data_IF_422901193609
#
_entry.id   IF_422901193609
#
_cell.length_a   1.000
_cell.length_b   1.000
_cell.length_c   1.000
_cell.angle_alpha   90.00
_cell.angle_beta   90.00
_cell.angle_gamma   90.00
#
_symmetry.space_group_name_H-M   'P 1'
#
loop_
_entity.id
_entity.type
_entity.pdbx_description
1 polymer ?
#
# COMPACT_ATOMS: atom_id res chain seq x y z
N UNK A 1 13.16 15.40 -71.36
CA UNK A 1 13.39 16.21 -70.82
C UNK A 1 13.99 16.45 -68.87
N UNK A 2 14.93 16.54 -68.76
CA UNK A 2 15.82 16.42 -67.67
C UNK A 2 15.21 16.97 -65.70
N UNK A 3 15.64 16.38 -64.93
CA UNK A 3 15.38 16.59 -63.68
C UNK A 3 15.81 18.18 -63.03
N UNK A 4 15.45 18.40 -62.34
CA UNK A 4 16.19 19.47 -61.54
C UNK A 4 16.11 18.58 -60.02
N UNK A 5 16.84 18.36 -59.22
CA UNK A 5 18.44 18.98 -58.80
C UNK A 5 17.62 19.08 -56.94
N UNK A 6 18.58 17.95 -56.21
CA UNK A 6 18.59 18.16 -54.53
C UNK A 6 18.95 19.99 -54.57
N UNK A 7 18.10 19.91 -52.88
CA UNK A 7 18.92 20.97 -52.59
C UNK A 7 18.58 20.60 -50.92
N UNK A 8 19.99 20.40 -50.14
CA UNK A 8 19.48 19.98 -48.50
C UNK A 8 20.84 21.27 -48.47
N UNK A 9 21.17 22.29 -47.49
CA UNK A 9 20.86 22.11 -45.92
C UNK A 9 20.37 23.32 -45.26
N UNK A 10 19.48 22.90 -44.30
CA UNK A 10 19.42 23.95 -42.94
C UNK A 10 19.47 23.33 -42.09
N UNK A 11 20.54 22.95 -41.05
CA UNK A 11 20.62 22.39 -39.64
C UNK A 11 20.35 23.86 -38.61
N UNK A 12 19.29 23.12 -37.96
CA UNK A 12 19.66 24.28 -36.54
C UNK A 12 20.43 23.03 -35.27
N UNK A 13 21.23 23.86 -34.55
CA UNK A 13 22.44 23.46 -34.10
C UNK A 13 21.64 23.01 -32.71
N UNK A 14 21.97 22.05 -31.75
CA UNK A 14 21.72 21.58 -30.70
C UNK A 14 22.58 22.49 -29.53
N UNK A 15 22.02 23.82 -29.32
CA UNK A 15 22.40 24.70 -27.61
C UNK A 15 21.38 24.35 -26.67
N UNK A 16 21.47 22.99 -25.85
CA UNK A 16 21.40 23.66 -24.32
C UNK A 16 21.85 22.63 -23.84
N UNK A 17 23.45 22.13 -23.71
CA UNK A 17 23.10 21.16 -22.15
C UNK A 17 23.25 22.68 -21.12
N UNK A 18 22.85 21.93 -20.07
CA UNK A 18 22.72 22.74 -18.79
C UNK A 18 21.48 22.12 -17.83
N UNK A 19 22.20 22.06 -16.37
CA UNK A 19 23.25 20.80 -15.90
C UNK A 19 22.60 19.86 -14.29
N UNK A 20 23.12 18.40 -14.46
CA UNK A 20 22.73 18.25 -13.65
C UNK A 20 23.20 18.47 -12.36
N UNK A 21 21.94 19.15 -11.29
CA UNK A 21 22.21 19.29 -10.39
C UNK A 21 21.37 18.63 -9.45
N UNK A 22 21.33 18.19 -8.55
CA UNK A 22 21.11 16.38 -7.84
C UNK A 22 19.85 17.42 -6.44
N UNK A 23 18.53 16.78 -6.53
CA UNK A 23 17.73 17.08 -5.13
C UNK A 23 17.84 15.89 -4.72
N UNK A 24 18.66 15.81 -3.51
CA UNK A 24 18.88 15.06 -2.11
C UNK A 24 17.70 14.32 -1.86
N UNK A 25 17.18 13.47 -2.81
CA UNK A 25 15.90 12.74 -1.83
C UNK A 25 16.94 11.54 -0.15
N UNK A 26 16.32 12.46 0.75
CA UNK A 26 16.81 11.90 1.88
C UNK A 26 15.75 10.62 2.28
N UNK A 27 15.94 9.38 1.88
CA UNK A 27 14.94 8.43 1.64
C UNK A 27 16.23 6.98 1.48
N UNK A 28 16.69 7.01 3.18
CA UNK A 28 17.63 5.85 3.21
C UNK A 28 16.90 4.90 3.47
N UNK A 29 16.80 3.78 2.66
CA UNK A 29 16.13 2.53 2.28
C UNK A 29 17.67 1.82 3.06
N UNK A 30 17.15 0.97 4.21
CA UNK A 30 18.49 -0.22 4.99
C UNK A 30 17.87 -1.21 4.13
N UNK A 31 19.49 -1.50 3.43
CA UNK A 31 19.69 -2.78 2.47
C UNK A 31 21.02 -3.40 3.69
N UNK A 32 21.14 -4.51 3.96
CA UNK A 32 21.88 -5.05 4.51
C UNK A 32 22.59 -6.44 3.79
N UNK A 33 23.93 -5.72 3.76
CA UNK A 33 25.02 -7.46 3.61
C UNK A 33 26.24 -7.01 4.54
N UNK A 34 26.45 -8.10 4.76
CA UNK A 34 27.72 -8.32 5.69
C UNK A 34 28.98 -8.53 4.90
N UNK A 35 30.16 -8.15 5.15
CA UNK A 35 31.88 -9.14 5.64
C UNK A 35 32.56 -8.35 6.02
N UNK A 36 32.76 -8.66 7.32
CA UNK A 36 34.58 -8.17 7.77
C UNK A 36 35.34 -9.55 8.05
N UNK A 37 36.24 -10.11 7.58
CA UNK A 37 36.98 -11.35 8.29
C UNK A 37 38.14 -11.29 9.42
N UNK A 38 37.86 -11.95 10.10
CA UNK A 38 38.34 -12.05 11.65
C UNK A 38 39.61 -12.19 11.41
N UNK A 39 40.93 -11.76 11.83
CA UNK A 39 42.44 -11.78 11.98
C UNK A 39 42.52 -12.76 13.45
N UNK A 40 43.50 -14.03 13.19
CA UNK A 40 44.05 -15.10 13.62
C UNK A 40 45.08 -14.48 14.62
N UNK A 41 45.60 -14.78 15.81
CA UNK A 41 46.88 -15.09 16.50
C UNK A 41 48.02 -15.34 15.51
N UNK A 42 48.90 -14.77 16.51
CA UNK A 42 50.29 -15.64 15.96
C UNK A 42 51.68 -14.28 17.11
N UNK A 43 52.42 -15.45 17.69
CA UNK A 43 52.95 -15.48 18.84
C UNK A 43 54.41 -15.29 18.43
N UNK A 44 54.73 -14.66 20.02
CA UNK A 44 56.82 -14.62 19.76
C UNK A 44 57.27 -14.04 21.11
N UNK A 45 58.42 -14.46 21.58
CA UNK A 45 58.80 -15.36 22.77
C UNK A 45 59.82 -14.25 23.57
N UNK A 46 59.64 -14.94 24.82
CA UNK A 46 60.57 -14.21 26.27
C UNK A 46 62.08 -13.63 25.90
N UNK A 47 62.49 -13.18 26.62
CA UNK A 47 62.94 -14.29 27.77
C UNK A 47 62.70 -13.99 29.14
N UNK A 48 63.43 -14.55 30.29
CA UNK A 48 62.96 -14.53 31.76
C UNK A 48 63.93 -13.87 32.73
N UNK A 49 63.83 -13.83 34.10
CA UNK A 49 64.75 -13.97 35.36
C UNK A 49 64.02 -13.96 36.50
N UNK A 50 63.89 -15.32 37.06
CA UNK A 50 63.84 -15.35 38.28
C UNK A 50 63.57 -14.66 39.88
N UNK A 51 62.86 -15.37 40.76
CA UNK A 51 62.45 -15.21 42.15
C UNK A 51 62.61 -14.67 43.17
N UNK A 52 61.94 -14.11 43.64
CA UNK A 52 61.69 -14.20 45.43
C UNK A 52 60.64 -13.42 46.39
N UNK A 53 60.42 -13.78 46.80
CA UNK A 53 59.93 -13.39 48.45
C UNK A 53 58.75 -13.18 48.70
N UNK A 54 57.76 -13.92 49.70
CA UNK A 54 56.59 -13.88 51.05
C UNK A 54 57.55 -13.77 52.37
N UNK A 55 56.55 -13.40 53.03
CA UNK A 55 55.65 -12.95 53.84
C UNK A 55 54.98 -11.34 54.51
N UNK A 56 54.06 -11.24 55.49
CA UNK A 56 53.09 -12.25 55.85
C UNK A 56 51.71 -11.27 55.66
N UNK A 57 50.70 -11.85 56.33
CA UNK A 57 49.47 -11.15 56.59
C UNK A 57 49.25 -10.48 57.32
N UNK A 58 47.97 -9.28 57.42
CA UNK A 58 47.28 -8.80 58.55
C UNK A 58 45.72 -8.56 58.17
N UNK A 59 45.32 -8.96 59.18
CA UNK A 59 43.67 -9.38 59.31
C UNK A 59 42.60 -8.56 58.99
N UNK A 60 41.45 -8.83 58.35
CA UNK A 60 40.07 -8.51 58.94
C UNK A 60 39.85 -7.01 58.90
N UNK A 61 38.66 -6.29 58.21
CA UNK A 61 37.08 -6.15 58.16
C UNK A 61 36.17 -5.67 57.17
N UNK A 62 34.75 -6.38 56.97
CA UNK A 62 34.58 -6.51 55.94
C UNK A 62 33.65 -4.65 55.70
N UNK A 63 33.64 -4.39 54.31
CA UNK A 63 32.20 -3.60 54.06
C UNK A 63 31.89 -4.05 52.99
N UNK A 64 31.08 -4.87 52.90
CA UNK A 64 30.02 -5.22 51.48
C UNK A 64 29.37 -4.14 51.09
N UNK A 65 29.92 -3.35 49.90
CA UNK A 65 29.07 -2.38 49.53
C UNK A 65 28.48 -3.15 48.33
N UNK A 66 27.70 -3.63 47.99
CA UNK A 66 27.53 -3.80 46.76
C UNK A 66 26.55 -3.03 45.93
N UNK A 67 27.33 -2.57 45.90
CA UNK A 67 27.99 -1.77 44.39
C UNK A 67 27.19 -2.46 43.12
N UNK A 68 25.85 -2.40 42.91
CA UNK A 68 25.37 -2.86 41.58
C UNK A 68 26.06 -2.59 40.61
N UNK A 69 26.63 -3.21 39.15
CA UNK A 69 27.27 -2.67 38.61
C UNK A 69 26.89 -1.84 37.66
N UNK A 70 27.23 -0.60 37.55
CA UNK A 70 26.85 0.62 37.14
C UNK A 70 26.19 -0.15 35.56
N UNK A 71 24.85 -0.25 34.96
CA UNK A 71 24.68 -0.94 33.92
C UNK A 71 24.95 0.65 32.99
N UNK A 72 25.38 0.69 31.87
CA UNK A 72 25.98 1.70 30.60
C UNK A 72 25.10 1.09 29.67
N UNK A 73 24.22 1.86 29.06
CA UNK A 73 23.40 1.18 27.93
C UNK A 73 23.23 1.87 26.99
N UNK A 74 23.07 1.79 25.61
CA UNK A 74 22.40 2.60 24.41
C UNK A 74 21.11 2.05 23.45
N UNK A 75 20.80 3.00 23.20
CA UNK A 75 19.31 3.06 22.51
C UNK A 75 19.65 3.70 20.97
N UNK A 76 19.85 2.59 20.05
CA UNK A 76 19.89 3.50 18.46
C UNK A 76 21.36 4.05 18.68
N UNK A 77 21.56 5.24 18.41
CA UNK A 77 23.00 6.20 18.54
C UNK A 77 22.97 6.63 19.61
N UNK A 78 22.65 6.73 20.34
CA UNK A 78 22.34 7.85 21.73
C UNK A 78 23.14 6.66 22.74
N UNK A 79 24.07 7.49 23.95
CA UNK A 79 24.55 7.39 24.54
C UNK A 79 23.28 7.30 25.94
N UNK A 80 22.72 6.58 26.96
CA UNK A 80 22.03 7.40 28.07
C UNK A 80 22.81 7.90 28.91
N UNK A 81 22.53 8.69 29.14
CA UNK A 81 23.31 9.46 30.87
C UNK A 81 22.93 8.70 31.81
N UNK A 82 24.45 8.71 32.44
CA UNK A 82 24.20 8.01 33.95
C UNK A 82 23.26 8.62 35.31
N UNK A 83 23.24 10.08 35.00
CA UNK A 83 23.04 10.80 36.33
C UNK A 83 21.42 11.29 35.44
N UNK A 84 20.52 10.57 34.59
CA UNK A 84 19.36 10.06 33.63
C UNK A 84 18.26 10.63 34.97
N UNK A 85 17.66 11.67 35.30
CA UNK A 85 16.65 11.28 36.30
C UNK A 85 15.02 11.20 35.70
N UNK A 86 14.49 10.95 35.98
CA UNK A 86 14.17 9.77 36.60
C UNK A 86 14.87 8.31 36.41
N UNK A 87 15.31 7.83 37.41
CA UNK A 87 16.02 6.42 36.93
C UNK A 87 15.11 5.57 36.22
N UNK A 88 13.62 5.32 36.72
CA UNK A 88 12.73 4.79 35.91
C UNK A 88 13.01 5.05 34.07
N UNK A 89 13.03 6.26 33.66
CA UNK A 89 13.18 6.56 31.99
C UNK A 89 14.54 6.01 31.97
N UNK A 90 15.58 6.14 32.65
CA UNK A 90 17.40 5.56 32.46
C UNK A 90 17.40 4.07 32.47
N UNK A 91 16.40 3.76 33.19
CA UNK A 91 16.66 1.80 33.06
C UNK A 91 15.54 1.27 31.85
N UNK A 92 14.30 2.45 31.55
CA UNK A 92 13.32 2.09 30.14
C UNK A 92 14.59 2.03 28.74
N UNK A 93 15.30 3.29 29.18
CA UNK A 93 16.16 3.46 27.85
C UNK A 93 16.88 2.30 27.12
N UNK A 94 17.72 2.07 28.62
CA UNK A 94 18.48 0.45 28.41
C UNK A 94 18.04 -0.52 27.99
N UNK A 95 16.58 -1.08 28.36
CA UNK A 95 15.98 -2.02 28.68
C UNK A 95 15.66 -2.15 26.66
N UNK A 96 15.17 -1.30 26.60
CA UNK A 96 14.93 -0.62 24.98
C UNK A 96 15.78 -0.84 24.42
N UNK A 97 16.76 -0.26 24.46
CA UNK A 97 18.15 -0.64 23.86
C UNK A 97 18.54 -2.14 23.74
N UNK A 98 18.45 -3.15 24.65
CA UNK A 98 18.54 -4.28 25.07
C UNK A 98 17.22 -5.35 23.97
N UNK A 99 16.13 -4.88 24.26
CA UNK A 99 15.09 -5.63 23.47
C UNK A 99 15.01 -5.22 22.15
N UNK A 100 15.83 -3.86 21.31
CA UNK A 100 15.49 -3.93 19.84
C UNK A 100 17.16 -4.67 19.42
N UNK A 101 18.19 -4.87 20.15
CA UNK A 101 18.99 -5.78 19.64
C UNK A 101 18.68 -6.99 19.68
N UNK A 102 17.88 -7.55 20.72
CA UNK A 102 17.32 -8.93 20.79
C UNK A 102 16.79 -9.47 19.69
N UNK A 103 15.62 -8.04 19.49
CA UNK A 103 14.79 -8.49 18.14
C UNK A 103 15.33 -8.12 16.59
N UNK A 104 16.28 -7.94 16.49
CA UNK A 104 16.97 -7.75 15.64
C UNK A 104 18.14 -8.98 15.30
N UNK A 105 18.22 -10.05 16.23
CA UNK A 105 18.57 -11.37 16.29
C UNK A 105 17.80 -12.47 15.89
N UNK A 106 16.58 -12.05 15.87
CA UNK A 106 15.71 -13.30 15.72
C UNK A 106 15.08 -13.77 14.44
N UNK A 107 15.65 -14.93 14.33
CA UNK A 107 15.39 -15.26 12.85
C UNK A 107 14.25 -15.01 12.02
N UNK A 108 13.05 -14.83 13.29
CA UNK A 108 11.48 -14.53 12.30
C UNK A 108 11.27 -13.18 12.93
N UNK A 109 11.13 -12.07 11.56
CA UNK A 109 10.73 -10.39 11.92
C UNK A 109 9.29 -11.02 12.53
N UNK A 110 8.68 -10.30 14.04
CA UNK A 110 7.34 -10.24 14.08
C UNK A 110 7.08 -8.72 14.40
N UNK A 111 6.15 -8.20 13.06
CA UNK A 111 5.92 -6.94 13.27
C UNK A 111 4.96 -6.02 14.06
N UNK A 112 4.09 -7.02 15.55
CA UNK A 112 3.25 -6.48 16.31
C UNK A 112 4.60 -6.19 17.43
N UNK A 113 5.60 -7.00 17.78
CA UNK A 113 6.72 -6.64 18.85
C UNK A 113 7.16 -5.44 18.44
N UNK A 114 7.39 -5.53 16.82
CA UNK A 114 8.42 -3.92 16.75
C UNK A 114 7.50 -2.78 16.93
N UNK A 115 6.33 -3.04 16.28
CA UNK A 115 5.66 -2.04 16.60
C UNK A 115 5.46 -1.27 17.84
N UNK A 116 5.25 -2.51 18.88
CA UNK A 116 5.78 -2.09 20.14
C UNK A 116 6.42 -1.62 20.88
N UNK A 117 7.97 -1.69 20.56
CA UNK A 117 9.36 -1.65 21.00
C UNK A 117 9.20 0.26 20.12
N UNK A 118 8.59 0.70 18.88
CA UNK A 118 8.80 2.03 18.36
C UNK A 118 8.11 2.69 19.47
N UNK A 119 6.92 2.41 19.99
CA UNK A 119 5.86 2.93 20.15
C UNK A 119 6.75 3.37 21.66
N UNK A 120 6.85 2.82 22.37
CA UNK A 120 7.34 2.71 23.82
C UNK A 120 8.86 3.80 23.46
N UNK A 121 9.78 3.50 22.91
CA UNK A 121 10.90 4.16 22.19
C UNK A 121 10.38 5.78 21.84
N UNK A 122 8.83 5.69 21.29
CA UNK A 122 8.72 7.04 21.42
C UNK A 122 8.45 7.70 22.80
N UNK A 123 7.91 7.09 23.12
CA UNK A 123 7.62 7.79 24.87
C UNK A 123 8.45 7.85 25.40
N UNK A 124 9.61 7.23 25.52
CA UNK A 124 10.79 7.40 26.49
C UNK A 124 11.82 8.36 26.09
N UNK A 125 11.70 8.55 24.40
CA UNK A 125 12.23 9.99 24.00
C UNK A 125 11.86 11.10 24.17
N UNK A 126 9.80 10.87 24.24
CA UNK A 126 9.22 12.36 24.39
C UNK A 126 9.96 12.94 26.34
N UNK A 127 9.64 11.79 26.76
CA UNK A 127 10.13 11.78 28.39
C UNK A 127 11.36 12.46 28.25
N UNK A 128 12.37 11.64 27.71
CA UNK A 128 13.82 12.14 27.54
C UNK A 128 13.69 13.89 27.32
N UNK A 129 13.08 14.41 25.83
CA UNK A 129 13.18 15.31 24.97
C UNK A 129 12.49 16.50 26.66
N UNK A 130 11.46 16.07 27.66
CA UNK A 130 11.20 17.29 28.44
C UNK A 130 11.79 17.11 29.78
N UNK A 131 12.96 15.99 29.99
CA UNK A 131 13.83 16.33 31.06
C UNK A 131 14.72 16.79 30.39
N UNK A 132 15.49 16.98 29.53
CA UNK A 132 16.54 17.41 29.24
C UNK A 132 16.37 18.88 28.42
N UNK A 133 15.19 19.19 27.79
CA UNK A 133 14.79 19.96 26.94
C UNK A 133 15.81 19.84 25.64
N UNK A 134 15.85 18.77 25.00
CA UNK A 134 16.76 18.45 23.76
C UNK A 134 15.52 18.16 22.56
N UNK A 135 15.10 19.53 22.07
CA UNK A 135 14.14 19.23 20.48
C UNK A 135 14.82 17.89 19.85
N UNK A 136 15.95 17.94 19.70
CA UNK A 136 16.05 16.37 18.46
C UNK A 136 15.86 15.32 19.63
N UNK A 137 15.75 15.11 20.63
CA UNK A 137 14.75 13.92 20.97
C UNK A 137 13.42 13.69 21.02
N UNK A 138 13.01 15.36 20.66
CA UNK A 138 11.11 15.29 19.95
C UNK A 138 11.22 14.92 18.66
N UNK A 139 12.19 14.94 17.73
CA UNK A 139 11.98 14.87 16.40
C UNK A 139 12.21 12.85 16.36
N UNK A 140 13.46 12.34 17.11
CA UNK A 140 13.23 11.05 17.14
C UNK A 140 11.86 10.05 17.82
N UNK A 141 11.48 11.12 18.86
CA UNK A 141 10.41 10.55 19.44
C UNK A 141 9.23 10.28 18.20
N UNK A 142 8.95 11.47 17.65
CA UNK A 142 7.96 11.67 16.51
C UNK A 142 8.17 10.39 15.26
N UNK A 143 9.80 10.16 14.95
CA UNK A 143 10.09 9.63 14.10
C UNK A 143 9.95 8.14 14.55
N UNK A 144 10.17 7.88 15.94
CA UNK A 144 9.74 6.52 16.58
C UNK A 144 7.87 6.08 16.52
N UNK A 145 7.25 7.62 16.84
CA UNK A 145 5.75 6.80 16.53
C UNK A 145 5.30 6.48 15.08
N UNK A 146 5.78 6.81 14.43
CA UNK A 146 5.87 7.05 12.71
C UNK A 146 6.21 5.60 12.51
N UNK A 147 7.13 5.04 12.80
CA UNK A 147 7.54 4.07 12.27
C UNK A 147 6.72 2.81 13.23
N UNK A 148 6.54 2.99 14.51
CA UNK A 148 5.25 2.23 15.39
C UNK A 148 3.86 2.40 14.46
N UNK A 149 3.23 3.28 13.82
CA UNK A 149 2.11 3.60 13.04
C UNK A 149 2.13 2.90 11.40
N UNK A 150 3.54 3.28 11.25
CA UNK A 150 3.44 1.96 9.92
C UNK A 150 3.83 0.83 10.20
N UNK A 151 4.55 0.41 10.83
CA UNK A 151 4.93 -1.33 11.37
C UNK A 151 3.49 -1.80 11.84
N UNK A 152 2.25 -1.08 12.52
CA UNK A 152 1.25 -1.74 12.71
C UNK A 152 0.37 -2.07 11.75
N UNK A 153 0.78 -0.76 10.61
CA UNK A 153 -0.27 -0.46 8.87
C UNK A 153 0.31 -2.08 8.20
N UNK A 154 1.95 -2.04 8.25
CA UNK A 154 1.91 -3.67 7.62
C UNK A 154 2.10 -4.49 8.37
N UNK A 155 1.84 -4.67 9.46
CA UNK A 155 1.37 -5.87 10.09
C UNK A 155 -0.59 -6.20 9.86
N UNK A 156 -1.50 -4.84 10.11
CA UNK A 156 -2.47 -5.15 9.48
C UNK A 156 -2.35 -5.63 7.95
N UNK A 157 -1.83 -5.02 7.36
CA UNK A 157 -1.97 -5.23 5.46
C UNK A 157 -1.74 -7.22 5.51
N UNK A 158 -0.88 -7.44 6.11
CA UNK A 158 -0.41 -8.59 6.24
C UNK A 158 -1.23 -9.77 6.41
N UNK A 159 -1.79 -9.28 7.97
CA UNK A 159 -2.65 -10.36 9.16
C UNK A 159 -4.42 -10.83 8.77
N UNK A 160 -5.17 -10.08 8.29
CA UNK A 160 -5.76 -9.55 9.79
C UNK A 160 -5.42 -9.98 10.54
N UNK A 161 -6.62 -9.68 11.98
CA UNK A 161 -6.48 -10.13 13.61
C UNK A 161 -6.06 -12.03 12.99
N UNK A 162 -5.20 -12.68 14.37
CA UNK A 162 -4.88 -13.99 13.86
C UNK A 162 -6.23 -14.45 14.62
N UNK A 163 -7.24 -15.48 13.78
CA UNK A 163 -7.82 -16.44 13.93
C UNK A 163 -7.03 -18.16 13.85
N UNK A 164 -6.44 -18.53 13.86
CA UNK A 164 -5.95 -19.27 14.00
C UNK A 164 -4.37 -19.62 12.94
N UNK A 165 -4.19 -21.02 12.87
CA UNK A 165 -3.15 -21.41 11.67
C UNK A 165 -3.17 -21.01 10.45
N UNK A 166 -4.08 -20.09 9.99
CA UNK A 166 -4.92 -20.16 8.37
C UNK A 166 -3.70 -19.31 7.96
N UNK A 167 -3.01 -19.43 6.66
CA UNK A 167 -2.05 -19.23 5.54
C UNK A 167 -2.71 -17.40 5.40
N UNK A 168 -1.26 -16.30 5.83
CA UNK A 168 -1.52 -15.31 5.49
C UNK A 168 -1.95 -14.88 4.24
N UNK A 169 -2.89 -14.14 3.80
CA UNK A 169 -3.15 -14.06 2.12
C UNK A 169 -2.38 -12.72 1.70
N UNK A 170 -2.00 -12.88 1.08
CA UNK A 170 -1.49 -11.46 0.52
C UNK A 170 -1.93 -10.95 -0.55
N UNK A 171 -2.87 -9.92 0.15
CA UNK A 171 -3.77 -8.71 -0.78
C UNK A 171 -3.05 -7.91 -1.64
N UNK A 172 -3.57 -7.57 -2.52
CA UNK A 172 -3.41 -6.98 -3.80
C UNK A 172 -3.15 -5.42 -3.78
N UNK A 173 -4.31 -5.33 -2.51
CA UNK A 173 -4.34 -3.70 -2.35
C UNK A 173 -4.14 -4.02 -0.47
N UNK A 174 -3.94 -3.07 -0.47
CA UNK A 174 -3.35 -2.50 1.14
C UNK A 174 -4.51 -1.67 2.14
N UNK A 175 -5.22 -1.51 3.18
CA UNK A 175 -6.47 -0.83 3.65
C UNK A 175 -6.26 0.49 2.99
N UNK A 176 -5.49 1.17 3.12
CA UNK A 176 -5.17 2.66 2.41
C UNK A 176 -5.40 2.88 0.90
N UNK A 177 -5.04 1.66 0.57
CA UNK A 177 -5.51 1.76 -0.95
C UNK A 177 -6.94 1.42 -1.44
N UNK A 178 -7.44 0.70 -0.21
CA UNK A 178 -8.80 0.12 -0.63
C UNK A 178 -9.72 1.45 -0.01
N UNK A 179 -9.65 2.23 1.04
CA UNK A 179 -9.76 3.23 1.29
C UNK A 179 -10.32 4.39 -0.03
N UNK A 180 -9.26 4.32 -0.46
CA UNK A 180 -9.10 4.99 -2.02
C UNK A 180 -9.83 4.29 -3.16
N UNK A 181 -9.78 2.94 -3.04
CA UNK A 181 -10.90 2.04 -3.98
C UNK A 181 -12.61 2.73 -3.90
N UNK A 182 -12.55 2.97 -2.53
CA UNK A 182 -13.78 3.35 -2.18
C UNK A 182 -14.27 4.68 -2.66
N UNK A 183 -13.24 5.77 -2.75
CA UNK A 183 -13.72 7.10 -3.22
C UNK A 183 -13.36 7.24 -4.59
N UNK A 184 -13.21 6.52 -5.26
CA UNK A 184 -13.31 5.95 -6.79
C UNK A 184 -14.94 5.35 -6.94
N UNK A 185 -15.22 4.63 -6.21
CA UNK A 185 -16.66 3.53 -6.50
C UNK A 185 -17.41 4.95 -6.29
N UNK A 186 -17.67 5.69 -5.00
CA UNK A 186 -18.49 6.43 -5.12
C UNK A 186 -18.74 7.71 -5.73
N UNK A 187 -17.37 8.35 -6.42
CA UNK A 187 -16.73 9.19 -7.25
C UNK A 187 -17.80 9.16 -8.93
N UNK A 188 -17.61 7.45 -8.95
CA UNK A 188 -18.59 7.13 -9.80
C UNK A 188 -19.83 7.18 -9.65
N UNK A 189 -20.16 6.82 -8.81
CA UNK A 189 -21.95 6.24 -8.31
C UNK A 189 -22.02 7.88 -8.83
N UNK A 190 -21.82 8.88 -8.49
CA UNK A 190 -22.54 9.88 -8.61
C UNK A 190 -22.20 10.86 -10.02
N UNK A 191 -21.16 10.49 -10.74
CA UNK A 191 -21.26 11.61 -11.52
C UNK A 191 -20.65 10.51 -12.86
N UNK A 192 -21.30 9.32 -12.85
CA UNK A 192 -21.44 8.60 -14.29
C UNK A 192 -22.70 9.38 -14.94
N UNK A 193 -22.57 9.69 -16.44
CA UNK A 193 -23.80 10.57 -17.04
C UNK A 193 -24.88 9.46 -17.29
N UNK A 194 -24.45 8.02 -17.05
CA UNK A 194 -25.68 7.41 -17.95
C UNK A 194 -25.82 6.47 -17.04
N UNK A 195 -26.88 6.11 -16.59
CA UNK A 195 -27.92 5.32 -15.62
C UNK A 195 -27.83 3.69 -16.07
N UNK A 196 -26.75 2.98 -17.11
CA UNK A 196 -27.02 1.82 -17.49
C UNK A 196 -25.40 1.38 -16.62
N UNK A 197 -25.06 -0.44 -16.66
CA UNK A 197 -24.21 -0.26 -16.32
C UNK A 197 -23.25 -0.86 -16.29
N UNK A 198 -23.13 -0.94 -18.54
CA UNK A 198 -22.20 -1.18 -18.97
C UNK A 198 -21.41 0.12 -19.04
N UNK A 199 -21.94 1.92 -19.30
CA UNK A 199 -21.27 2.83 -19.05
C UNK A 199 -20.96 3.12 -18.15
N UNK A 200 -21.81 2.37 -16.69
CA UNK A 200 -21.07 2.91 -15.28
C UNK A 200 -19.65 1.96 -14.89
N UNK A 201 -19.58 0.68 -15.94
CA UNK A 201 -18.20 0.10 -15.86
C UNK A 201 -17.11 0.56 -16.84
N UNK A 202 -17.33 1.33 -17.80
CA UNK A 202 -16.55 2.24 -19.30
C UNK A 202 -16.19 3.47 -18.03
N UNK A 203 -16.65 4.17 -17.60
CA UNK A 203 -16.53 5.11 -16.31
C UNK A 203 -15.91 4.85 -15.32
N UNK A 204 -16.03 3.73 -14.91
CA UNK A 204 -15.25 3.42 -13.89
C UNK A 204 -13.37 3.33 -13.66
N UNK A 205 -13.43 2.37 -15.22
CA UNK A 205 -12.27 2.00 -15.75
C UNK A 205 -11.42 2.91 -16.49
N UNK A 206 -12.40 4.10 -17.29
CA UNK A 206 -11.50 5.45 -17.52
C UNK A 206 -11.47 5.93 -16.52
N UNK A 207 -12.22 6.29 -15.38
CA UNK A 207 -11.75 7.00 -14.36
C UNK A 207 -10.57 6.63 -13.66
N UNK A 208 -10.13 5.65 -13.75
CA UNK A 208 -9.00 4.92 -13.00
C UNK A 208 -7.75 5.34 -13.77
N UNK A 209 -8.24 5.02 -15.22
CA UNK A 209 -6.84 5.27 -16.32
C UNK A 209 -6.76 6.70 -16.11
N UNK A 210 -7.34 7.78 -16.05
CA UNK A 210 -7.37 9.03 -16.20
C UNK A 210 -7.14 10.11 -14.87
N UNK A 211 -7.69 9.29 -13.46
CA UNK A 211 -7.68 9.60 -11.84
C UNK A 211 -6.43 10.92 -11.76
N UNK A 212 -5.21 11.08 -12.10
CA UNK A 212 -4.09 11.51 -11.85
C UNK A 212 -4.22 13.06 -12.53
N UNK A 213 -4.26 13.18 -13.85
CA UNK A 213 -4.18 13.62 -14.57
C UNK A 213 -5.06 14.75 -15.26
N UNK A 214 -6.09 13.84 -15.70
CA UNK A 214 -7.44 14.25 -16.45
C UNK A 214 -7.58 13.40 -17.81
N UNK A 215 -5.93 12.86 -17.92
CA UNK A 215 -5.89 11.76 -19.19
C UNK A 215 -5.75 10.52 -18.85
N UNK A 216 -5.91 9.85 -20.05
CA UNK A 216 -5.67 8.32 -19.53
C UNK A 216 -5.26 7.87 -20.97
N UNK A 217 -4.61 6.58 -21.43
CA UNK A 217 -4.27 5.74 -22.72
C UNK A 217 -5.35 4.18 -22.17
N UNK A 218 -5.98 4.11 -23.58
CA UNK A 218 -7.00 3.19 -24.08
C UNK A 218 -6.59 2.85 -24.99
N UNK A 219 -6.92 0.93 -24.85
CA UNK A 219 -6.94 0.80 -26.33
C UNK A 219 -8.82 0.17 -27.20
N UNK A 220 -8.42 -0.54 -27.93
CA UNK A 220 -10.16 -0.97 -28.35
C UNK A 220 -9.71 -2.48 -27.57
N UNK A 221 -8.90 -2.83 -27.58
CA UNK A 221 -8.77 -3.98 -26.68
C UNK A 221 -9.13 -4.41 -25.60
N UNK A 222 -8.50 -2.65 -24.87
CA UNK A 222 -9.35 -2.65 -23.19
C UNK A 222 -11.23 -2.62 -23.38
N UNK A 223 -11.25 -1.99 -24.22
CA UNK A 223 -13.06 -1.13 -24.44
C UNK A 223 -13.71 -2.79 -24.72
N UNK A 224 -13.34 -3.62 -25.42
CA UNK A 224 -13.58 -4.62 -25.86
C UNK A 224 -13.49 -5.86 -24.75
N UNK A 225 -12.52 -5.79 -23.68
CA UNK A 225 -12.82 -6.05 -22.32
C UNK A 225 -13.28 -6.22 -21.33
N UNK A 226 -13.60 -5.24 -21.09
CA UNK A 226 -14.54 -4.65 -20.38
C UNK A 226 -16.36 -4.42 -20.90
N UNK A 227 -16.42 -4.23 -22.11
CA UNK A 227 -17.82 -4.80 -23.06
C UNK A 227 -17.57 -5.36 -24.15
N UNK A 228 -17.99 -6.41 -23.95
CA UNK A 228 -17.54 -7.50 -25.09
C UNK A 228 -18.78 -7.31 -26.69
N UNK A 229 -19.82 -6.36 -26.27
CA UNK A 229 -20.94 -6.38 -27.14
C UNK A 229 -20.95 -4.94 -27.30
N UNK A 230 -20.87 -3.96 -26.39
CA UNK A 230 -21.44 -2.61 -26.31
C UNK A 230 -20.61 -1.68 -26.11
N UNK A 231 -19.21 -1.63 -26.07
CA UNK A 231 -18.01 -0.93 -26.18
C UNK A 231 -18.11 0.07 -27.19
N UNK A 232 -18.35 0.43 -28.31
CA UNK A 232 -18.17 1.13 -29.30
C UNK A 232 -19.58 2.19 -29.38
N UNK A 233 -20.69 1.61 -28.80
CA UNK A 233 -21.83 2.52 -28.68
C UNK A 233 -21.76 3.08 -26.89
N UNK A 234 -21.41 2.48 -26.03
CA UNK A 234 -20.89 3.30 -24.45
C UNK A 234 -20.03 4.46 -25.13
N UNK A 235 -18.74 4.10 -25.47
CA UNK A 235 -18.28 5.04 -26.01
C UNK A 235 -18.66 6.53 -26.69
N UNK A 236 -19.46 6.19 -27.83
CA UNK A 236 -20.00 6.89 -28.37
C UNK A 236 -21.17 7.93 -27.84
N UNK A 237 -21.85 7.04 -26.58
CA UNK A 237 -22.47 8.04 -25.72
C UNK A 237 -22.27 8.97 -24.89
N UNK A 238 -20.97 8.43 -24.13
CA UNK A 238 -19.95 9.51 -23.04
C UNK A 238 -18.98 10.28 -23.81
N UNK A 239 -19.01 10.19 -24.96
CA UNK A 239 -18.28 11.36 -26.22
C UNK A 239 -19.71 12.60 -26.01
N UNK A 240 -21.11 12.65 -26.64
CA UNK A 240 -22.27 12.69 -26.58
C UNK A 240 -22.94 13.33 -25.71
N UNK A 241 -22.49 12.79 -24.14
CA UNK A 241 -22.75 13.13 -23.00
C UNK A 241 -21.77 14.81 -22.64
N UNK A 242 -20.81 14.78 -23.36
CA UNK A 242 -19.87 15.83 -22.59
C UNK A 242 -18.67 15.33 -21.80
N UNK A 243 -18.86 13.64 -21.57
CA UNK A 243 -18.02 13.61 -20.09
C UNK A 243 -16.84 13.41 -20.70
N UNK A 244 -16.29 12.48 -22.07
CA UNK A 244 -15.31 12.31 -22.25
C UNK A 244 -14.74 13.12 -23.57
N UNK A 245 -13.78 13.65 -23.77
CA UNK A 245 -13.22 14.25 -24.80
C UNK A 245 -12.16 13.15 -25.95
N UNK A 246 -12.70 12.80 -26.77
CA UNK A 246 -11.89 12.39 -27.43
C UNK A 246 -10.50 12.84 -28.87
N UNK A 247 -9.57 12.94 -29.00
CA UNK A 247 -8.40 13.37 -29.72
C UNK A 247 -9.37 13.06 -31.34
N UNK A 248 -10.15 12.22 -31.95
CA UNK A 248 -10.02 11.51 -32.71
C UNK A 248 -11.68 10.62 -32.82
N UNK A 249 -12.34 9.80 -33.61
CA UNK A 249 -13.38 9.23 -34.20
C UNK A 249 -13.03 8.02 -32.69
N UNK A 250 -14.86 7.53 -32.36
CA UNK A 250 -14.54 6.38 -32.00
C UNK A 250 -14.53 5.14 -32.46
N UNK A 251 -14.66 5.03 -33.70
CA UNK A 251 -13.97 3.99 -34.67
C UNK A 251 -12.19 4.07 -34.30
N UNK A 252 -12.02 5.18 -34.72
CA UNK A 252 -10.55 5.13 -34.72
C UNK A 252 -10.02 4.75 -32.98
N UNK A 253 -10.22 4.93 -32.35
CA UNK A 253 -10.48 4.74 -30.95
C UNK A 253 -10.23 3.21 -30.71
N UNK A 254 -11.55 2.63 -31.29
CA UNK A 254 -11.60 1.22 -31.28
C UNK A 254 -10.88 0.23 -32.31
N UNK A 255 -10.39 0.75 -33.39
CA UNK A 255 -9.45 0.38 -33.89
C UNK A 255 -7.61 0.25 -33.35
N UNK A 256 -7.41 1.29 -32.14
CA UNK A 256 -6.39 1.36 -31.65
C UNK A 256 -5.59 -0.25 -31.21
N UNK A 257 -4.61 -0.10 -30.80
CA UNK A 257 -3.70 -1.11 -30.04
C UNK A 257 -2.52 -0.41 -29.14
N UNK A 258 -2.06 -1.81 -28.58
CA UNK A 258 -1.09 -1.40 -27.76
C UNK A 258 0.14 -0.36 -28.23
N UNK A 259 0.41 -0.59 -29.52
CA UNK A 259 1.99 0.11 -29.67
C UNK A 259 1.58 1.59 -29.95
N UNK A 260 -0.02 2.24 -30.06
CA UNK A 260 -0.41 3.25 -30.52
C UNK A 260 -1.52 3.46 -29.82
N UNK A 261 -1.80 3.56 -28.34
CA UNK A 261 -3.19 3.80 -27.67
C UNK A 261 -3.80 5.17 -27.87
N UNK A 262 -5.33 5.26 -27.89
CA UNK A 262 -5.61 6.49 -27.91
C UNK A 262 -5.80 6.81 -26.47
N UNK A 263 -5.15 8.29 -26.86
CA UNK A 263 -4.94 9.26 -26.02
C UNK A 263 -6.93 9.71 -25.55
N UNK A 264 -7.40 9.97 -23.99
CA UNK A 264 -8.49 9.82 -23.48
C UNK A 264 -8.70 11.55 -22.95
N UNK A 265 -9.70 11.97 -22.97
CA UNK A 265 -9.81 13.05 -21.79
C UNK A 265 -10.71 13.44 -21.08
N UNK A 266 -10.70 13.34 -19.56
CA UNK A 266 -12.04 13.10 -18.87
C UNK A 266 -12.16 14.60 -17.89
N UNK A 267 -12.99 15.55 -18.77
CA UNK A 267 -13.00 17.27 -18.52
C UNK A 267 -12.90 17.09 -16.71
N UNK A 268 -13.71 16.64 -15.78
CA UNK A 268 -14.20 16.77 -14.80
C UNK A 268 -12.47 16.05 -13.95
N UNK A 269 -11.67 15.86 -14.71
CA UNK A 269 -10.09 14.99 -13.68
C UNK A 269 -9.00 15.42 -14.18
N UNK A 270 -9.17 16.70 -14.86
CA UNK A 270 -8.42 17.68 -15.12
C UNK A 270 -7.30 18.49 -13.92
N UNK A 271 -6.48 18.50 -14.26
CA UNK A 271 -5.09 19.63 -12.61
C UNK A 271 -5.62 21.13 -12.67
N UNK A 272 -6.58 21.89 -13.43
CA UNK A 272 -7.17 23.11 -13.27
C UNK A 272 -8.51 22.84 -12.60
N UNK A 273 -9.07 21.62 -12.27
CA UNK A 273 -10.47 21.18 -11.41
C UNK A 273 -10.07 21.16 -9.86
N UNK A 274 -10.97 21.11 -9.40
CA UNK A 274 -10.93 20.53 -7.75
C UNK A 274 -11.12 18.97 -7.84
N UNK A 275 -9.54 18.79 -7.23
CA UNK A 275 -9.29 17.00 -7.24
C UNK A 275 -9.80 16.04 -6.96
N UNK A 276 -10.82 15.45 -7.22
CA UNK A 276 -11.96 14.43 -6.52
C UNK A 276 -10.59 13.36 -5.49
N UNK A 277 -9.40 13.20 -6.13
CA UNK A 277 -8.68 11.87 -5.76
C UNK A 277 -7.22 12.87 -5.45
N UNK A 278 -6.92 12.33 -4.38
CA UNK A 278 -5.48 12.81 -3.35
C UNK A 278 -4.39 11.61 -3.70
N UNK A 279 -4.68 10.48 -4.19
CA UNK A 279 -3.78 9.70 -4.14
C UNK A 279 -2.55 9.62 -5.25
N UNK A 280 -1.62 9.30 -5.36
CA UNK A 280 -0.05 9.38 -6.27
C UNK A 280 -0.29 8.28 -7.17
N UNK A 281 0.97 8.24 -8.42
CA UNK A 281 0.71 7.61 -9.67
C UNK A 281 0.97 6.20 -9.47
N UNK A 282 1.11 5.67 -8.13
CA UNK A 282 1.88 4.22 -7.68
C UNK A 282 0.46 3.74 -7.14
N UNK A 283 -0.36 4.28 -6.39
CA UNK A 283 -1.56 4.24 -5.29
C UNK A 283 -2.49 4.20 -7.02
N UNK A 284 -2.53 4.92 -7.95
CA UNK A 284 -3.28 4.58 -9.30
C UNK A 284 -2.88 3.38 -9.99
N UNK A 285 -1.59 2.98 -10.20
CA UNK A 285 -1.36 1.78 -11.09
C UNK A 285 -1.95 0.72 -10.32
N UNK A 286 -1.78 0.62 -8.76
CA UNK A 286 -2.06 -0.26 -8.10
C UNK A 286 -4.02 -0.77 -8.23
N UNK A 287 -4.37 0.51 -8.37
CA UNK A 287 -6.18 0.61 -8.29
C UNK A 287 -6.89 -0.05 -9.49
N UNK A 288 -6.09 0.50 -10.55
CA UNK A 288 -6.30 0.30 -12.14
C UNK A 288 -6.05 -1.18 -12.00
N UNK A 289 -4.62 -1.50 -12.07
CA UNK A 289 -4.56 -3.25 -11.92
C UNK A 289 -5.49 -3.91 -11.26
N UNK A 290 -5.67 -3.67 -9.85
CA UNK A 290 -6.69 -4.47 -9.29
C UNK A 290 -8.33 -4.46 -9.90
N UNK A 291 -9.16 -3.16 -10.26
CA UNK A 291 -10.00 -3.01 -11.06
C UNK A 291 -10.06 -4.12 -12.42
N UNK A 292 -9.25 -3.98 -12.84
CA UNK A 292 -8.65 -4.74 -13.94
C UNK A 292 -8.64 -6.34 -14.21
N UNK A 293 -7.69 -7.02 -12.77
CA UNK A 293 -7.78 -8.15 -12.70
C UNK A 293 -9.35 -8.76 -11.93
N UNK A 294 -10.03 -7.90 -11.82
CA UNK A 294 -11.50 -8.17 -10.99
C UNK A 294 -12.18 -8.55 -12.44
N UNK A 295 -12.16 -7.70 -13.13
CA UNK A 295 -13.20 -7.31 -14.59
C UNK A 295 -12.69 -8.40 -15.48
N UNK A 296 -11.32 -8.53 -15.08
CA UNK A 296 -10.62 -9.49 -16.26
C UNK A 296 -11.11 -11.48 -16.02
N UNK A 297 -11.61 -11.43 -14.47
CA UNK A 297 -11.50 -12.88 -13.86
C UNK A 297 -11.87 -13.24 -14.94
N UNK A 298 -11.27 -14.65 -14.75
CA UNK A 298 -11.14 -15.95 -15.90
C UNK A 298 -12.71 -16.70 -15.97
N UNK A 299 -13.19 -16.38 -14.57
CA UNK A 299 -14.78 -17.25 -14.62
C UNK A 299 -15.63 -16.54 -14.92
N UNK A 300 -15.65 -15.45 -14.88
CA UNK A 300 -16.88 -14.17 -14.53
C UNK A 300 -16.62 -13.85 -16.07
N UNK A 301 -15.27 -13.89 -17.05
CA UNK A 301 -15.36 -14.01 -18.50
C UNK A 301 -16.16 -15.64 -19.26
N UNK A 302 -15.46 -16.45 -18.70
CA UNK A 302 -15.62 -18.18 -18.99
C UNK A 302 -17.68 -17.96 -18.99
N UNK A 303 -18.24 -17.49 -17.84
CA UNK A 303 -19.64 -17.59 -17.94
C UNK A 303 -20.23 -16.58 -18.56
N UNK A 304 -19.48 -15.34 -19.10
CA UNK A 304 -19.65 -14.24 -19.92
C UNK A 304 -21.20 -13.42 -19.10
N UNK A 305 -20.59 -13.79 -18.10
CA UNK A 305 -21.02 -12.29 -17.33
C UNK A 305 -21.12 -10.97 -17.07
N UNK A 306 -22.19 -10.22 -17.59
CA UNK A 306 -21.92 -8.86 -17.66
C UNK A 306 -21.57 -7.68 -16.76
N UNK A 307 -21.69 -6.42 -17.39
CA UNK A 307 -21.66 -5.46 -16.57
C UNK A 307 -21.73 -5.44 -15.46
N UNK A 308 -23.15 -5.14 -14.81
CA UNK A 308 -23.50 -4.81 -13.75
C UNK A 308 -22.68 -6.23 -12.72
N UNK A 309 -23.12 -7.42 -12.91
CA UNK A 309 -21.85 -8.56 -12.41
C UNK A 309 -20.79 -8.54 -12.10
N UNK A 310 -19.85 -7.68 -12.52
CA UNK A 310 -18.61 -7.35 -12.97
C UNK A 310 -18.50 -6.14 -11.63
N UNK A 311 -19.51 -5.20 -12.05
CA UNK A 311 -19.34 -4.19 -11.07
C UNK A 311 -19.84 -4.37 -9.65
N UNK A 312 -21.06 -5.77 -9.51
CA UNK A 312 -21.17 -6.28 -8.18
C UNK A 312 -19.83 -6.69 -7.83
N UNK A 313 -19.32 -7.71 -8.48
CA UNK A 313 -17.65 -8.29 -7.82
C UNK A 313 -16.56 -7.12 -7.26
N UNK A 314 -16.59 -6.38 -8.31
CA UNK A 314 -15.69 -5.03 -7.89
C UNK A 314 -16.42 -4.43 -6.26
N UNK A 315 -17.60 -4.29 -6.43
CA UNK A 315 -18.10 -3.15 -5.04
C UNK A 315 -17.84 -4.45 -4.05
N UNK A 316 -18.11 -5.20 -4.06
CA UNK A 316 -18.29 -6.55 -2.66
C UNK A 316 -16.94 -6.80 -2.74
N UNK A 317 -15.79 -7.22 -3.45
CA UNK A 317 -14.63 -6.79 -3.42
C UNK A 317 -13.48 -5.60 -2.37
N UNK A 318 -14.16 -4.51 -2.81
CA UNK A 318 -13.98 -3.10 -1.82
C UNK A 318 -14.43 -2.93 -0.79
N UNK A 319 -15.22 -4.10 -0.14
CA UNK A 319 -16.16 -3.75 0.73
C UNK A 319 -16.08 -5.40 1.69
N UNK A 320 -14.66 -5.93 1.29
CA UNK A 320 -14.43 -7.16 2.08
C UNK A 320 -13.80 -7.05 3.46
N UNK A 321 -13.90 -7.63 4.45
CA UNK A 321 -13.49 -7.92 5.64
C UNK A 321 -12.21 -9.17 5.81
N UNK A 322 -11.02 -8.90 6.39
CA UNK A 322 -9.75 -9.73 6.34
C UNK A 322 -10.22 -10.93 5.97
N UNK A 323 -11.58 -11.67 7.01
CA UNK A 323 -11.97 -13.09 6.75
C UNK A 323 -12.72 -13.46 5.38
N UNK A 324 -12.61 -12.15 4.41
CA UNK A 324 -13.55 -12.60 3.51
C UNK A 324 -14.90 -12.31 3.41
N UNK A 325 -15.51 -11.70 4.46
CA UNK A 325 -17.12 -11.81 4.36
C UNK A 325 -17.04 -10.33 3.88
N UNK A 326 -17.85 -9.80 3.53
CA UNK A 326 -18.88 -8.49 3.25
C UNK A 326 -19.21 -7.60 4.10
N UNK A 327 -19.15 -6.51 4.01
CA UNK A 327 -19.76 -5.27 4.64
C UNK A 327 -18.79 -5.41 5.93
N UNK A 328 -18.86 -4.23 6.82
CA UNK A 328 -18.23 -4.16 8.24
C UNK A 328 -18.73 -5.24 9.29
N UNK A 329 -18.00 -5.29 10.18
CA UNK A 329 -18.59 -5.97 11.25
C UNK A 329 -19.65 -6.12 12.19
N UNK A 330 -20.32 -4.81 12.13
CA UNK A 330 -21.28 -3.86 12.91
C UNK A 330 -22.47 -3.89 11.84
N UNK A 331 -22.14 -3.64 10.65
CA UNK A 331 -23.56 -3.70 9.50
C UNK A 331 -23.79 -5.48 8.99
N UNK A 332 -23.19 -6.43 9.41
CA UNK A 332 -22.75 -7.62 9.17
C UNK A 332 -23.55 -7.72 7.78
N UNK A 333 -22.75 -7.21 6.83
CA UNK A 333 -23.23 -7.11 5.33
C UNK A 333 -22.76 -5.67 4.63
N UNK A 334 -23.02 -5.36 3.20
CA UNK A 334 -23.23 -4.52 2.26
C UNK A 334 -24.72 -4.11 2.41
N UNK A 335 -25.25 -2.72 2.45
CA UNK A 335 -26.50 -2.15 2.20
C UNK A 335 -26.66 -2.76 0.82
N UNK A 336 -28.10 -3.47 0.36
CA UNK A 336 -28.72 -3.50 -0.61
C UNK A 336 -29.11 -2.52 -1.59
N UNK A 337 -29.81 -1.59 -0.80
CA UNK A 337 -29.88 -0.11 -1.84
C UNK A 337 -28.52 0.31 -2.44
N UNK A 338 -27.51 0.39 -1.54
CA UNK A 338 -26.28 0.87 -1.82
C UNK A 338 -25.67 0.02 -2.90
N UNK A 339 -25.25 -0.83 -3.07
CA UNK A 339 -25.08 -2.31 -4.00
C UNK A 339 -25.88 -2.20 -5.19
N UNK A 340 -26.90 -2.01 -4.84
CA UNK A 340 -28.14 -1.60 -6.17
C UNK A 340 -27.81 -0.47 -7.23
N UNK A 341 -27.52 0.52 -6.03
CA UNK A 341 -27.36 1.81 -6.96
C UNK A 341 -26.27 2.19 -7.54
N UNK A 342 -25.10 1.56 -7.14
CA UNK A 342 -23.67 1.38 -7.99
C UNK A 342 -24.01 0.48 -9.08
N UNK A 343 -24.42 -0.99 -8.78
CA UNK A 343 -24.57 -1.94 -9.94
C UNK A 343 -25.67 -1.26 -10.82
N UNK A 344 -26.45 -0.13 -11.08
CA UNK A 344 -27.18 -0.40 -12.02
C UNK A 344 -28.06 -1.16 -11.96
N UNK A 345 -28.42 -2.04 -10.81
CA UNK A 345 -29.69 -2.46 -10.56
C UNK A 345 -31.01 -2.65 -10.22
N UNK A 346 -31.89 -3.32 -9.76
CA UNK A 346 -32.67 -3.14 -8.64
C UNK A 346 -32.06 -3.75 -7.01
N UNK A 347 -32.71 -3.95 -6.03
CA UNK A 347 -32.13 -4.71 -5.35
C UNK A 347 -32.52 -6.20 -5.23
N UNK A 348 -33.54 -6.58 -6.21
CA UNK A 348 -34.15 -7.71 -6.26
C UNK A 348 -32.85 -8.68 -7.26
N UNK A 349 -32.90 -7.49 -8.42
CA UNK A 349 -31.63 -8.16 -9.48
C UNK A 349 -30.24 -8.08 -8.93
N UNK A 350 -30.12 -7.81 -7.89
CA UNK A 350 -28.83 -7.76 -7.08
C UNK A 350 -28.49 -8.80 -6.58
N UNK A 351 -30.16 -9.67 -6.32
CA UNK A 351 -29.65 -11.33 -5.60
C UNK A 351 -29.36 -12.21 -6.46
N UNK A 352 -30.24 -11.85 -8.17
CA UNK A 352 -29.80 -12.99 -9.09
C UNK A 352 -28.27 -12.46 -9.08
N UNK A 353 -27.91 -11.46 -9.45
CA UNK A 353 -26.26 -11.23 -10.25
C UNK A 353 -25.16 -12.03 -8.91
N UNK A 354 -25.31 -11.98 -7.30
CA UNK A 354 -24.93 -12.38 -6.27
C UNK A 354 -24.89 -13.95 -6.31
N UNK A 355 -26.19 -14.46 -7.60
CA UNK A 355 -25.65 -16.07 -7.64
C UNK A 355 -25.21 -16.82 -8.47
N UNK A 356 -25.01 -15.50 -9.61
CA UNK A 356 -24.34 -15.40 -10.41
C UNK A 356 -22.95 -15.74 -9.80
N UNK A 357 -22.57 -14.58 -9.10
CA UNK A 357 -21.19 -14.96 -8.74
C UNK A 357 -20.83 -15.59 -7.48
N UNK A 358 -21.86 -16.69 -7.15
CA UNK A 358 -21.63 -17.90 -6.30
C UNK A 358 -21.47 -19.21 -7.37
N UNK A 359 -22.30 -19.31 -8.59
CA UNK A 359 -22.18 -19.82 -9.66
C UNK A 359 -20.82 -19.66 -10.38
N UNK A 360 -20.49 -18.49 -10.40
CA UNK A 360 -18.74 -18.77 -10.92
C UNK A 360 -17.89 -18.79 -10.29
N UNK A 361 -17.61 -19.11 -8.57
CA UNK A 361 -16.76 -19.58 -7.95
C UNK A 361 -16.42 -18.34 -7.39
N UNK A 362 -17.70 -17.31 -7.11
CA UNK A 362 -16.72 -15.58 -6.87
C UNK A 362 -16.58 -15.49 -5.60
N UNK A 363 -18.00 -16.21 -5.12
CA UNK A 363 -18.41 -15.72 -3.50
C UNK A 363 -18.72 -17.26 -3.22
N UNK A 364 -18.45 -18.05 -2.15
CA UNK A 364 -18.77 -19.15 -1.58
C UNK A 364 -20.47 -19.46 -1.30
N UNK A 365 -21.12 -18.36 -0.96
CA UNK A 365 -22.40 -18.07 -0.44
C UNK A 365 -22.71 -16.65 -0.31
N UNK A 366 -23.94 -16.26 -0.82
CA UNK A 366 -24.42 -14.98 -0.75
C UNK A 366 -25.60 -15.31 -0.49
N UNK A 367 -26.38 -14.10 0.17
CA UNK A 367 -27.85 -13.75 0.89
C UNK A 367 -28.20 -12.43 1.00
N UNK A 368 -29.28 -12.27 0.50
CA UNK A 368 -30.10 -10.66 0.25
C UNK A 368 -30.84 -10.16 1.18
N UNK A 369 -31.20 -11.25 2.75
CA UNK A 369 -31.73 -11.11 3.69
C UNK A 369 -31.95 -10.33 4.45
N UNK A 370 -33.19 -9.45 4.72
CA UNK A 370 -33.13 -7.72 5.48
C UNK A 370 -32.53 -6.92 4.94
N UNK A 371 -32.53 -6.50 3.58
CA UNK A 371 -31.86 -5.25 3.15
C UNK A 371 -30.52 -5.28 3.09
N UNK A 372 -29.63 -6.18 3.67
CA UNK A 372 -28.15 -6.41 2.79
C UNK A 372 -27.64 -7.55 2.53
N UNK A 373 -26.74 -7.50 1.41
CA UNK A 373 -26.14 -8.20 1.17
C UNK A 373 -25.10 -9.21 1.57
N UNK A 374 -25.44 -10.01 2.24
CA UNK A 374 -23.95 -11.16 2.95
C UNK A 374 -23.60 -11.70 2.16
N UNK A 375 -22.18 -12.15 2.31
CA UNK A 375 -21.23 -13.42 1.62
C UNK A 375 -19.87 -13.54 1.90
N UNK A 376 -19.48 -14.22 1.14
CA UNK A 376 -17.79 -14.36 1.12
C UNK A 376 -16.86 -14.79 0.22
N UNK A 377 -16.16 -13.69 -0.40
CA UNK A 377 -14.78 -14.18 -1.18
C UNK A 377 -14.53 -15.74 -0.78
N UNK A 378 -14.68 -16.33 -2.34
CA UNK A 378 -13.85 -17.39 -2.52
C UNK A 378 -12.08 -17.52 -2.20
N UNK A 379 -11.43 -18.71 -1.62
CA UNK A 379 -10.35 -18.35 -1.15
C UNK A 379 -9.67 -18.16 -2.71
N UNK A 380 -9.61 -18.57 -3.29
CA UNK A 380 -9.27 -17.74 -4.74
C UNK A 380 -9.43 -16.49 -5.26
N UNK A 381 -10.13 -15.63 -4.64
CA UNK A 381 -10.19 -14.69 -4.94
C UNK A 381 -10.09 -13.06 -3.94
N UNK A 382 -9.97 -13.81 -2.94
CA UNK A 382 -9.35 -13.37 -1.51
C UNK A 382 -8.47 -12.49 -1.69
N UNK A 383 -7.24 -12.87 -2.48
CA UNK A 383 -6.40 -11.48 -2.65
C UNK A 383 -6.65 -10.67 -3.44
N UNK A 384 -7.95 -10.56 -3.76
CA UNK A 384 -8.81 -9.43 -4.78
C UNK A 384 -9.79 -8.50 -3.56
N UNK A 385 -9.85 -8.80 -2.30
CA UNK A 385 -10.59 -7.91 -1.68
C UNK A 385 -9.70 -7.02 -0.85
N UNK A 386 -10.51 -5.49 -0.90
CA UNK A 386 -9.71 -4.27 -0.72
C UNK A 386 -9.35 -4.21 1.02
N UNK A 387 -9.73 -5.49 2.10
CA UNK A 387 -10.04 -4.78 2.95
C UNK A 387 -10.70 -3.49 3.69
N UNK A 388 -11.81 -3.88 4.72
CA UNK A 388 -12.58 -2.83 5.75
C UNK A 388 -11.40 -2.52 6.99
#
# INVERSE_FOLDING_TARGET
>A
APPPARTSPVRPDPAARKPAGGTAGDGVAAVFSDHGPSPTTSTASAPAATPASVPPARAASPRRTTRQPKRWGKIAQRIVPQYLEPDVLRLELIELGDEFRAYQQRPEPDLAVLAELHERKARAFALWADVSGDDSLRQEAHRAETAAQTTREMHANRGGPPVGDEPVVERLLTRQQAVHARTVLDHVATHCPLPEAEARLAVLMLTLRSARAGTGNITGQDLTGWLPNDAEEVLQRLVEADWMILPGTVAEVMASRSENPAAITVPTLLPEQIRPFAFGKTTRAKLSGWAQKIVGDRKIRKKKLGAATRLLALYAAAHTRPDGRLGNTEDDGIHLDQAAAFTALSPEQVAEHAQLLVTADWFTEADTDHGMLRGRLAERVLPLGGLL
#
